data_IF_932321913361
#
_entry.id   IF_932321913361
#
_cell.length_a   1.000
_cell.length_b   1.000
_cell.length_c   1.000
_cell.angle_alpha   90.00
_cell.angle_beta   90.00
_cell.angle_gamma   90.00
#
_symmetry.space_group_name_H-M   'P 1'
#
loop_
_entity.id
_entity.type
_entity.pdbx_description
1 polymer ?
#
# COMPACT_ATOMS: atom_id res chain seq x y z
N UNK A 1 -1.97 31.60 4.81
CA UNK A 1 -2.61 31.13 3.53
C UNK A 1 -4.03 30.69 3.96
N UNK A 2 -4.97 31.71 3.36
CA UNK A 2 -6.53 31.16 3.33
C UNK A 2 -6.91 30.63 2.08
N UNK A 3 -7.27 29.18 2.14
CA UNK A 3 -7.90 28.61 1.32
C UNK A 3 -9.08 28.81 1.13
N UNK A 4 -9.97 28.53 -0.34
CA UNK A 4 -11.51 28.61 -0.29
C UNK A 4 -11.65 26.86 -0.90
N UNK A 5 -12.03 26.32 -0.18
CA UNK A 5 -13.07 25.02 -0.56
C UNK A 5 -13.87 25.12 -1.79
N UNK A 6 -13.75 24.20 -2.48
CA UNK A 6 -14.06 24.31 -4.02
C UNK A 6 -14.24 22.76 -4.50
N UNK A 7 -15.54 22.21 -5.01
CA UNK A 7 -15.78 20.96 -5.64
C UNK A 7 -14.99 21.16 -6.81
N UNK A 8 -14.37 19.77 -7.29
CA UNK A 8 -14.06 19.09 -8.53
C UNK A 8 -14.98 18.05 -8.59
N UNK A 9 -14.85 18.22 -10.25
CA UNK A 9 -15.48 16.59 -11.27
C UNK A 9 -14.56 15.75 -10.36
N UNK A 10 -15.08 14.60 -10.68
CA UNK A 10 -14.64 13.44 -10.03
C UNK A 10 -13.23 12.98 -10.71
N UNK A 11 -12.96 13.22 -11.86
CA UNK A 11 -12.19 13.02 -13.05
C UNK A 11 -11.28 13.70 -12.51
N UNK A 12 -11.04 15.11 -12.06
CA UNK A 12 -9.96 15.83 -11.43
C UNK A 12 -9.49 15.46 -10.04
N UNK A 13 -10.58 15.27 -9.37
CA UNK A 13 -10.68 14.77 -7.99
C UNK A 13 -9.35 13.14 -7.87
N UNK A 14 -10.15 12.52 -8.67
CA UNK A 14 -9.17 11.39 -9.01
C UNK A 14 -7.83 11.69 -9.77
N UNK A 15 -7.42 12.40 -10.28
CA UNK A 15 -6.36 13.09 -11.26
C UNK A 15 -5.50 13.91 -10.38
N UNK A 16 -5.85 13.86 -8.71
CA UNK A 16 -5.15 14.37 -7.61
C UNK A 16 -5.56 15.63 -7.13
N UNK A 17 -6.48 16.26 -7.28
CA UNK A 17 -6.84 17.84 -6.75
C UNK A 17 -7.72 16.86 -5.49
N UNK A 18 -8.23 18.51 -4.76
CA UNK A 18 -8.25 17.65 -3.01
C UNK A 18 -7.17 16.78 -2.64
N UNK A 19 -6.10 17.23 -2.41
CA UNK A 19 -4.63 16.44 -1.47
C UNK A 19 -4.66 18.18 -0.42
N UNK A 20 -4.12 17.22 0.92
CA UNK A 20 -4.13 18.15 1.51
C UNK A 20 -3.22 17.36 2.69
N UNK A 21 -1.90 18.15 3.01
CA UNK A 21 -0.69 17.51 3.93
C UNK A 21 -1.21 17.85 5.69
N UNK A 22 -1.50 16.58 6.31
CA UNK A 22 -1.79 17.33 7.71
C UNK A 22 -0.61 16.63 8.51
N UNK A 23 -0.32 17.39 9.01
CA UNK A 23 0.98 16.71 10.33
C UNK A 23 0.29 15.98 11.52
N UNK A 24 0.58 15.16 11.74
CA UNK A 24 -0.35 13.88 12.55
C UNK A 24 1.39 14.66 13.89
N UNK A 25 0.42 13.83 14.94
CA UNK A 25 0.90 13.91 16.75
C UNK A 25 2.49 14.02 16.62
N UNK A 26 3.02 13.16 15.79
CA UNK A 26 4.40 12.26 16.00
C UNK A 26 5.16 13.55 15.30
N UNK A 27 4.69 14.35 14.49
CA UNK A 27 5.41 15.34 13.99
C UNK A 27 5.54 15.03 12.16
N UNK A 28 4.52 13.73 11.87
CA UNK A 28 4.38 12.98 10.23
C UNK A 28 3.92 14.22 9.63
N UNK A 29 4.26 13.62 8.59
CA UNK A 29 3.21 14.16 7.42
C UNK A 29 2.43 13.08 6.70
N UNK A 30 1.06 13.43 6.45
CA UNK A 30 0.50 12.54 5.60
C UNK A 30 -0.26 12.97 4.59
N UNK A 31 -0.08 13.05 3.41
CA UNK A 31 -1.05 12.88 2.59
C UNK A 31 -2.44 12.46 2.32
N UNK A 32 -3.49 13.63 2.60
CA UNK A 32 -5.19 13.00 2.02
C UNK A 32 -5.54 13.64 1.51
N UNK A 33 -5.72 12.57 0.34
CA UNK A 33 -6.76 13.15 -0.83
C UNK A 33 -8.32 12.76 -0.23
N UNK A 34 -9.14 13.55 -0.87
CA UNK A 34 -10.96 13.15 -0.47
C UNK A 34 -11.50 13.76 -1.74
N UNK A 35 -12.49 12.45 -1.92
CA UNK A 35 -13.75 12.57 -2.91
C UNK A 35 -14.61 13.62 -2.27
N UNK A 36 -14.98 13.04 -1.08
CA UNK A 36 -15.89 13.58 -0.23
C UNK A 36 -15.16 14.04 1.31
N UNK A 37 -15.40 14.96 1.63
CA UNK A 37 -14.78 15.72 2.69
C UNK A 37 -14.94 14.31 4.03
N UNK A 38 -14.37 13.66 4.13
CA UNK A 38 -14.16 12.56 5.18
C UNK A 38 -13.84 12.49 6.88
N UNK A 39 -14.34 12.16 7.56
CA UNK A 39 -14.07 12.20 9.01
C UNK A 39 -13.44 10.96 9.94
N UNK A 40 -13.52 11.10 10.99
CA UNK A 40 -12.42 11.23 11.74
C UNK A 40 -11.57 11.99 12.70
N UNK A 41 -12.19 13.24 13.00
CA UNK A 41 -11.35 14.45 13.16
C UNK A 41 -9.69 14.81 13.44
N UNK A 42 -8.80 15.04 12.47
CA UNK A 42 -8.08 15.93 12.87
C UNK A 42 -8.14 16.73 14.10
N UNK A 43 -7.19 16.44 15.15
CA UNK A 43 -7.54 17.06 16.67
C UNK A 43 -7.61 19.10 16.24
N UNK A 44 -8.46 19.46 16.66
CA UNK A 44 -8.67 20.97 16.60
C UNK A 44 -7.22 21.76 16.69
N UNK A 45 -6.63 22.16 15.54
CA UNK A 45 -5.41 22.87 15.77
C UNK A 45 -3.99 22.50 15.01
N UNK A 46 -4.48 21.22 14.63
CA UNK A 46 -3.08 20.50 13.97
C UNK A 46 -3.14 21.57 12.53
N UNK A 47 -2.06 21.32 11.77
CA UNK A 47 -0.82 22.37 10.95
C UNK A 47 -1.46 21.57 9.52
N UNK A 48 -2.52 22.02 8.33
CA UNK A 48 -2.97 21.67 7.53
C UNK A 48 -1.76 22.65 6.56
N UNK A 49 -1.59 21.91 5.34
CA UNK A 49 -1.10 22.50 4.30
C UNK A 49 -1.65 22.30 3.06
N UNK A 50 -2.85 23.31 2.40
CA UNK A 50 -3.32 22.83 1.00
C UNK A 50 -3.06 22.63 -0.31
N UNK A 51 -3.12 21.46 -0.57
CA UNK A 51 -2.09 21.36 -1.92
C UNK A 51 -2.98 22.16 -3.16
N UNK A 52 -2.49 22.75 -3.49
CA UNK A 52 -3.08 23.74 -4.85
C UNK A 52 -2.50 23.12 -6.10
N UNK A 53 -2.63 23.53 -7.30
CA UNK A 53 -1.90 22.78 -9.12
C UNK A 53 -0.83 23.47 -8.68
N UNK A 54 0.01 24.16 -7.88
CA UNK A 54 1.35 24.27 -7.50
C UNK A 54 2.29 23.25 -7.46
N UNK A 55 1.57 21.86 -6.63
CA UNK A 55 2.32 20.74 -6.43
C UNK A 55 2.36 19.82 -7.65
N UNK A 56 4.00 19.46 -8.25
CA UNK A 56 4.55 18.39 -9.37
C UNK A 56 4.43 17.42 -8.22
N UNK A 57 4.09 16.41 -8.98
CA UNK A 57 4.81 14.86 -8.49
C UNK A 57 6.07 14.81 -9.35
N UNK A 58 6.85 14.54 -8.62
CA UNK A 58 8.59 14.14 -8.71
C UNK A 58 8.66 13.22 -9.71
N UNK A 59 9.05 13.94 -10.89
CA UNK A 59 9.80 12.33 -11.78
C UNK A 59 10.87 11.68 -11.58
N UNK A 60 10.66 11.12 -10.40
CA UNK A 60 11.60 9.89 -9.51
C UNK A 60 11.07 9.04 -10.84
N UNK A 61 12.28 8.38 -10.81
CA UNK A 61 12.03 6.95 -12.12
C UNK A 61 12.46 5.70 -10.98
N UNK A 62 12.86 4.73 -11.57
CA UNK A 62 12.56 3.39 -10.92
C UNK A 62 13.97 3.21 -10.78
N UNK A 63 15.21 3.61 -11.69
CA UNK A 63 16.57 3.01 -11.14
C UNK A 63 16.94 4.27 -9.80
N UNK A 64 15.90 5.14 -9.22
CA UNK A 64 16.72 5.71 -8.47
C UNK A 64 15.85 6.12 -6.68
N UNK A 65 14.92 4.45 -6.72
CA UNK A 65 14.45 3.98 -5.83
C UNK A 65 15.88 3.48 -4.85
N UNK A 66 16.05 3.30 -3.49
CA UNK A 66 16.71 2.72 -2.80
C UNK A 66 18.21 3.50 -2.62
N UNK A 67 18.56 4.66 -3.45
CA UNK A 67 20.01 5.60 -3.60
C UNK A 67 19.31 6.75 -2.30
N UNK A 68 20.32 7.20 -1.82
CA UNK A 68 20.33 8.26 -1.02
C UNK A 68 20.50 9.50 -1.79
N UNK A 69 19.22 9.87 -2.03
CA UNK A 69 18.50 11.49 -3.07
C UNK A 69 19.18 12.50 -1.90
N UNK A 70 20.03 13.51 -2.96
CA UNK A 70 20.10 14.75 -1.71
C UNK A 70 18.99 15.82 -1.83
N UNK A 71 17.92 16.23 -1.55
CA UNK A 71 16.81 17.47 -1.55
C UNK A 71 17.19 18.44 -1.16
N UNK A 72 17.19 19.66 -1.72
CA UNK A 72 16.94 20.72 -1.01
C UNK A 72 15.17 21.56 -1.34
N UNK A 73 14.99 22.19 -0.61
CA UNK A 73 13.77 22.97 -0.61
C UNK A 73 13.85 24.24 0.06
N UNK A 74 13.74 25.19 -1.10
CA UNK A 74 13.72 26.57 -0.81
C UNK A 74 12.47 27.78 -1.17
N UNK A 75 12.49 28.88 -1.06
CA UNK A 75 11.98 30.00 -1.80
C UNK A 75 12.55 29.82 -3.42
N UNK A 76 11.27 30.67 -4.12
CA UNK A 76 11.23 30.58 -5.57
C UNK A 76 11.75 32.06 -6.05
N UNK A 77 12.83 31.75 -6.82
CA UNK A 77 14.01 32.78 -7.30
C UNK A 77 14.94 32.84 -6.65
N UNK A 78 14.94 32.35 -5.27
CA UNK A 78 16.57 32.10 -4.52
C UNK A 78 17.58 31.46 -5.27
N UNK A 79 18.80 31.48 -4.97
CA UNK A 79 19.88 30.29 -5.96
C UNK A 79 19.60 29.40 -5.22
N UNK A 80 19.65 28.35 -5.48
CA UNK A 80 19.87 26.97 -5.29
C UNK A 80 20.62 26.33 -3.66
N UNK A 81 22.03 27.40 -3.78
CA UNK A 81 22.89 26.79 -2.98
C UNK A 81 22.84 28.08 -1.27
N UNK A 82 21.61 28.89 -1.93
CA UNK A 82 21.11 29.79 -0.29
C UNK A 82 21.14 29.26 0.94
N UNK A 83 21.57 30.38 1.60
CA UNK A 83 21.30 29.81 3.27
C UNK A 83 19.40 29.43 3.66
N UNK A 84 19.07 30.16 2.54
CA UNK A 84 17.81 29.96 2.86
C UNK A 84 16.82 28.35 1.83
N UNK A 85 17.62 27.88 1.53
CA UNK A 85 17.56 26.36 1.28
C UNK A 85 17.83 25.21 2.31
N UNK A 86 17.01 24.48 2.02
CA UNK A 86 17.00 23.23 3.99
C UNK A 86 17.09 22.12 3.26
N UNK A 87 18.28 21.59 3.11
CA UNK A 87 19.09 20.32 2.47
C UNK A 87 18.64 19.20 2.92
N UNK A 88 18.08 17.99 2.44
CA UNK A 88 17.69 16.70 3.23
C UNK A 88 18.33 15.71 2.23
N UNK A 89 18.56 14.52 2.97
CA UNK A 89 19.17 13.26 2.20
C UNK A 89 17.43 12.44 2.46
N UNK A 90 17.50 12.27 1.07
CA UNK A 90 15.90 11.32 1.21
C UNK A 90 16.17 9.93 0.72
N UNK A 91 15.90 8.89 1.32
CA UNK A 91 15.93 7.91 0.30
C UNK A 91 14.61 6.93 0.27
N UNK A 92 14.14 7.02 -0.96
CA UNK A 92 12.74 6.73 -1.45
C UNK A 92 12.89 4.70 -1.85
N UNK A 93 12.06 4.12 -0.99
CA UNK A 93 11.95 2.67 -0.69
C UNK A 93 10.57 2.07 -1.65
N UNK A 94 9.98 2.97 -2.47
CA UNK A 94 9.11 2.25 -3.34
C UNK A 94 7.98 1.38 -2.53
N UNK A 95 7.82 2.23 -1.63
CA UNK A 95 6.47 1.52 -0.96
C UNK A 95 5.12 1.77 -1.87
N UNK A 96 4.94 2.58 -2.16
CA UNK A 96 3.49 2.75 -3.43
C UNK A 96 3.69 1.92 -4.29
N UNK A 97 5.02 0.93 -4.78
CA UNK A 97 5.03 -0.19 -5.63
C UNK A 97 4.92 -1.72 -4.98
N UNK A 98 5.13 -1.55 -3.54
CA UNK A 98 4.19 -3.41 -3.54
C UNK A 98 3.02 -3.37 -3.85
N UNK A 99 2.88 -4.94 -3.84
CA UNK A 99 1.76 -5.16 -4.29
C UNK A 99 0.62 -4.86 -3.06
N UNK A 100 -0.96 -5.04 -3.53
CA UNK A 100 -1.53 -4.87 -2.79
C UNK A 100 -1.65 -6.06 -1.64
N UNK A 101 -1.84 -6.34 -0.87
CA UNK A 101 -1.83 -7.50 0.08
C UNK A 101 -3.54 -7.90 0.07
N UNK A 102 -3.38 -9.45 -0.35
CA UNK A 102 -4.50 -9.99 -0.73
C UNK A 102 -5.79 -8.98 0.62
N UNK A 103 -6.85 -10.01 0.60
CA UNK A 103 -8.23 -9.64 1.10
C UNK A 103 -9.33 -10.81 1.25
N UNK A 104 -9.84 -11.06 2.35
CA UNK A 104 -11.34 -12.07 2.68
C UNK A 104 -10.47 -13.71 2.63
N UNK A 105 -9.23 -14.04 3.21
CA UNK A 105 -8.94 -15.07 3.41
C UNK A 105 -10.03 -16.35 3.91
N UNK A 106 -10.06 -17.37 3.79
CA UNK A 106 -10.91 -17.97 3.51
C UNK A 106 -10.22 -19.37 3.67
N UNK A 107 -10.50 -20.39 5.17
CA UNK A 107 -10.53 -22.25 5.07
C UNK A 107 -11.83 -22.75 4.64
N UNK A 108 -11.21 -23.82 4.16
CA UNK A 108 -12.08 -25.00 4.08
C UNK A 108 -11.20 -26.45 4.74
N UNK A 109 -11.72 -27.11 5.79
CA UNK A 109 -10.87 -28.35 5.58
C UNK A 109 -11.89 -29.35 4.51
N UNK A 110 -10.90 -29.94 3.83
CA UNK A 110 -11.54 -31.40 2.81
C UNK A 110 -11.97 -32.41 3.45
N UNK A 111 -12.35 -33.40 3.10
CA UNK A 111 -13.10 -34.73 3.75
C UNK A 111 -11.86 -35.40 3.84
N UNK A 112 -10.52 -35.78 3.10
CA UNK A 112 -9.46 -36.17 3.92
C UNK A 112 -8.25 -35.31 4.85
N UNK A 113 -9.24 -34.50 5.52
CA UNK A 113 -8.53 -33.94 6.26
C UNK A 113 -7.51 -32.63 6.32
N UNK A 114 -7.24 -32.39 4.87
CA UNK A 114 -6.36 -31.12 4.37
C UNK A 114 -7.42 -30.25 4.24
N UNK A 115 -6.63 -28.94 4.26
CA UNK A 115 -7.23 -27.61 4.43
C UNK A 115 -6.33 -27.01 3.16
N UNK A 116 -8.17 -26.51 2.53
CA UNK A 116 -8.20 -25.34 1.28
C UNK A 116 -8.14 -23.87 1.97
N UNK A 117 -6.93 -23.69 1.15
CA UNK A 117 -7.03 -21.70 1.53
C UNK A 117 -7.68 -20.87 0.21
N UNK A 118 -8.10 -19.84 0.97
CA UNK A 118 -8.31 -18.90 -1.04
C UNK A 118 -8.54 -17.79 -0.59
N UNK A 119 -8.30 -16.59 -0.79
CA UNK A 119 -8.36 -15.09 -0.79
C UNK A 119 -8.81 -14.84 -1.93
N UNK A 120 -9.31 -13.49 -1.99
CA UNK A 120 -9.53 -12.04 -3.22
C UNK A 120 -8.17 -11.79 -3.61
N UNK A 121 -7.71 -11.89 -4.65
CA UNK A 121 -6.90 -10.94 -5.42
C UNK A 121 -7.21 -9.48 -5.37
N UNK A 122 -6.00 -8.38 -5.16
CA UNK A 122 -6.53 -7.15 -5.57
C UNK A 122 -5.68 -6.39 -6.31
N UNK A 123 -6.10 -5.65 -7.21
CA UNK A 123 -5.02 -4.70 -8.19
C UNK A 123 -5.27 -3.02 -7.93
N UNK A 124 -4.40 -2.30 -8.07
CA UNK A 124 -4.24 -1.03 -8.13
C UNK A 124 -4.47 -0.39 -9.55
N UNK A 125 -4.33 -1.22 -10.82
CA UNK A 125 -4.83 -0.47 -11.83
C UNK A 125 -5.30 -1.12 -12.67
N UNK A 126 -6.81 -0.20 -13.22
CA UNK A 126 -7.91 -0.66 -14.12
C UNK A 126 -8.70 -1.84 -13.64
N UNK A 127 -8.86 -1.46 -12.26
CA UNK A 127 -9.65 -2.41 -11.57
C UNK A 127 -11.21 -1.77 -11.38
N UNK A 128 -11.22 -0.63 -12.30
CA UNK A 128 -12.76 0.25 -11.74
C UNK A 128 -13.95 0.48 -13.41
N UNK A 129 -13.08 -0.52 -14.49
CA UNK A 129 -14.16 -0.93 -15.38
C UNK A 129 -14.56 -1.74 -15.26
N UNK A 130 -16.38 -1.92 -15.65
CA UNK A 130 -17.19 -2.29 -15.87
C UNK A 130 -17.45 -3.30 -16.76
N UNK A 131 -16.65 -2.79 -17.88
CA UNK A 131 -16.78 -3.92 -19.23
C UNK A 131 -15.82 -4.66 -19.23
N UNK A 132 -14.63 -4.79 -18.18
CA UNK A 132 -14.14 -6.18 -18.24
C UNK A 132 -14.26 -7.27 -17.51
N UNK A 133 -14.29 -8.48 -18.27
CA UNK A 133 -14.47 -9.84 -17.42
C UNK A 133 -13.87 -10.12 -16.52
N UNK A 134 -12.79 -9.59 -16.33
CA UNK A 134 -11.66 -10.48 -15.19
C UNK A 134 -10.96 -8.72 -14.86
N UNK A 135 -10.73 -8.66 -13.46
CA UNK A 135 -9.74 -7.79 -12.92
C UNK A 135 -8.82 -7.75 -13.55
N UNK A 136 -7.23 -6.93 -14.23
CA UNK A 136 -6.58 -6.75 -14.52
C UNK A 136 -5.24 -7.42 -13.18
N UNK A 137 -4.38 -7.56 -13.61
CA UNK A 137 -3.21 -7.63 -12.53
C UNK A 137 -2.11 -6.65 -13.15
N UNK A 138 -1.71 -6.18 -12.05
CA UNK A 138 -1.42 -4.67 -11.91
C UNK A 138 0.65 -5.10 -11.91
N UNK A 139 1.15 -6.26 -11.14
CA UNK A 139 1.94 -6.48 -11.43
C UNK A 139 2.56 -7.37 -12.35
N UNK A 140 4.16 -7.72 -12.38
CA UNK A 140 4.63 -8.55 -13.51
C UNK A 140 4.08 -10.00 -13.35
N UNK A 141 3.56 -10.90 -12.17
CA UNK A 141 3.35 -11.77 -12.04
C UNK A 141 2.36 -12.22 -10.85
N UNK A 142 1.62 -13.12 -10.79
CA UNK A 142 0.63 -13.03 -9.64
C UNK A 142 1.46 -14.15 -8.57
N UNK A 143 1.91 -13.94 -7.13
CA UNK A 143 2.70 -15.03 -6.70
C UNK A 143 1.88 -13.89 -5.03
N UNK A 144 2.00 -14.94 -4.37
CA UNK A 144 1.64 -15.27 -3.06
C UNK A 144 2.56 -15.93 -1.96
N UNK A 145 2.42 -15.43 -0.85
CA UNK A 145 3.52 -15.89 0.39
C UNK A 145 2.26 -16.32 1.87
N UNK A 146 2.00 -17.44 2.03
CA UNK A 146 1.48 -18.01 2.93
C UNK A 146 2.26 -18.52 4.19
N UNK A 147 2.04 -17.56 5.35
CA UNK A 147 2.82 -17.95 6.57
C UNK A 147 1.68 -18.88 7.97
N UNK A 148 1.94 -19.75 8.37
CA UNK A 148 1.17 -20.51 8.93
C UNK A 148 1.42 -20.21 10.55
N UNK A 149 1.10 -20.06 11.28
CA UNK A 149 1.47 -19.01 12.65
C UNK A 149 1.21 -20.15 14.08
N UNK A 150 2.02 -20.43 14.55
CA UNK A 150 1.19 -20.90 16.16
C UNK A 150 0.73 -19.81 16.62
N UNK A 151 -0.46 -20.54 17.01
CA UNK A 151 -1.77 -20.07 17.69
C UNK A 151 -1.93 -19.74 18.55
N UNK A 152 -0.48 -20.18 20.02
CA UNK A 152 0.05 -19.74 20.77
C UNK A 152 0.72 -18.78 20.96
N UNK A 153 2.14 -18.60 20.29
CA UNK A 153 2.87 -17.96 20.61
C UNK A 153 3.43 -16.92 18.98
N UNK A 154 2.42 -17.13 18.21
CA UNK A 154 2.56 -16.35 17.24
C UNK A 154 3.86 -16.81 16.27
N UNK A 155 4.60 -17.56 16.29
CA UNK A 155 6.04 -18.03 15.45
C UNK A 155 5.56 -18.42 14.50
N UNK A 156 6.42 -17.98 12.95
CA UNK A 156 5.77 -19.12 11.86
C UNK A 156 6.42 -20.68 12.14
N UNK A 157 5.69 -21.25 12.00
CA UNK A 157 5.70 -22.82 11.45
C UNK A 157 5.62 -23.07 10.55
N UNK A 158 4.85 -22.38 9.58
CA UNK A 158 5.10 -23.11 8.06
C UNK A 158 5.47 -21.97 7.04
N UNK A 159 6.27 -21.01 5.77
CA UNK A 159 6.44 -20.82 4.68
C UNK A 159 5.82 -21.54 3.71
N UNK A 160 4.91 -21.24 3.21
CA UNK A 160 4.67 -21.38 1.68
C UNK A 160 4.51 -20.57 0.69
N UNK A 161 5.51 -20.91 -0.29
CA UNK A 161 5.98 -19.62 -1.72
C UNK A 161 5.50 -20.15 -2.92
N UNK A 162 5.84 -18.77 -3.52
CA UNK A 162 5.75 -19.10 -5.27
C UNK A 162 4.03 -19.53 -5.57
N UNK A 163 3.02 -19.45 -4.64
CA UNK A 163 1.86 -19.37 -5.01
C UNK A 163 1.54 -18.58 -6.45
N UNK A 164 0.63 -19.22 -7.28
CA UNK A 164 0.47 -18.37 -8.71
C UNK A 164 -0.97 -17.85 -9.13
N UNK A 165 -1.69 -18.48 -8.19
CA UNK A 165 -3.29 -18.23 -8.02
C UNK A 165 -3.71 -18.18 -6.75
N UNK A 166 -5.31 -17.10 -6.14
CA UNK A 166 -5.80 -17.44 -5.06
C UNK A 166 -5.96 -18.17 -4.02
N UNK A 167 -5.28 -19.16 -4.20
CA UNK A 167 -5.75 -20.64 -3.38
C UNK A 167 -4.62 -21.27 -3.21
N UNK A 168 -4.17 -21.81 -2.01
CA UNK A 168 -3.62 -23.07 -2.03
C UNK A 168 -4.71 -24.47 -1.50
N UNK A 169 -4.34 -25.50 -1.77
CA UNK A 169 -4.50 -26.67 -1.66
C UNK A 169 -3.79 -27.73 -1.00
N UNK A 170 -4.20 -28.93 -0.52
CA UNK A 170 -3.40 -29.80 0.02
C UNK A 170 -2.61 -29.70 1.09
N UNK A 171 -3.05 -28.47 2.06
CA UNK A 171 -2.15 -28.27 3.76
C UNK A 171 -2.66 -29.39 4.48
N UNK A 172 -1.70 -29.75 5.30
CA UNK A 172 -1.78 -30.31 6.55
C UNK A 172 -1.50 -29.66 7.58
N UNK A 173 -2.53 -29.23 7.91
CA UNK A 173 -2.46 -28.01 9.92
C UNK A 173 -2.07 -28.94 10.30
N UNK A 174 -2.47 -29.49 10.75
CA UNK A 174 -2.24 -30.88 11.83
C UNK A 174 -0.68 -31.65 12.38
N UNK A 175 0.08 -31.41 13.76
CA UNK A 175 0.97 -32.63 14.17
C UNK A 175 0.00 -33.67 14.02
N UNK A 176 1.34 -34.27 13.58
CA UNK A 176 1.55 -36.12 13.41
C UNK A 176 0.89 -36.63 12.60
N UNK A 177 1.17 -37.56 11.43
CA UNK A 177 1.11 -38.63 11.01
C UNK A 177 2.10 -39.53 12.10
N UNK A 178 0.73 -40.31 13.18
CA UNK A 178 1.96 -41.33 13.21
C UNK A 178 1.53 -42.57 12.02
N UNK A 179 3.04 -42.57 12.30
CA UNK A 179 3.57 -43.71 11.35
C UNK A 179 2.42 -44.92 11.32
N UNK A 180 1.52 -44.96 10.50
CA UNK A 180 1.16 -47.00 10.00
C UNK A 180 2.53 -47.13 9.30
N UNK A 181 3.66 -47.67 10.07
CA UNK A 181 4.00 -48.64 9.88
C UNK A 181 3.45 -49.82 10.16
N UNK A 182 2.94 -50.91 9.13
CA UNK A 182 2.61 -52.09 9.45
C UNK A 182 3.67 -53.37 9.32
N UNK A 183 3.94 -53.81 11.01
CA UNK A 183 4.26 -55.25 10.59
C UNK A 183 3.96 -55.72 11.70
#
# INVERSE_FOLDING_TARGET
>A
MRGTLASHSDTVVFGGANALLVENQDGEWELLQFADAMGDPVPAGARVIVANTALGQTGISADMLGLALNWRAGPAGSSLGGDDYVAQTVTLRGKARRPLAPVHLRSIQLSNGDWRLSWIRRTRIGGDSWDQADVPLGEEREAYEVDILDPVNGHVRRVVRAITAPSLTDIVLDGERQSRNGA
#
